data_IF_746454612251
#
_entry.id   IF_746454612251
#
_cell.length_a   1.000
_cell.length_b   1.000
_cell.length_c   1.000
_cell.angle_alpha   90.00
_cell.angle_beta   90.00
_cell.angle_gamma   90.00
#
_symmetry.space_group_name_H-M   'P 1'
#
loop_
_entity.id
_entity.type
_entity.pdbx_description
1 polymer ?
#
# COMPACT_ATOMS: atom_id res chain seq x y z
N UNK A 1 2.06 -6.90 -16.66
CA UNK A 1 1.80 -7.63 -15.55
C UNK A 1 2.31 -8.70 -14.57
N UNK A 2 2.45 -8.55 -13.75
CA UNK A 2 3.48 -9.93 -12.56
C UNK A 2 2.74 -10.13 -11.34
N UNK A 3 2.77 -11.16 -10.73
CA UNK A 3 2.64 -11.62 -9.68
C UNK A 3 4.18 -11.79 -8.91
N UNK A 4 4.68 -11.15 -7.75
CA UNK A 4 5.35 -11.56 -7.00
C UNK A 4 5.11 -12.23 -5.93
N UNK A 5 5.41 -13.56 -5.13
CA UNK A 5 5.38 -13.68 -3.66
C UNK A 5 6.66 -14.48 -3.60
N UNK A 6 6.78 -13.68 -2.07
CA UNK A 6 8.36 -14.31 -1.42
C UNK A 6 7.49 -15.36 -0.75
N UNK A 7 8.34 -16.68 -1.29
CA UNK A 7 8.70 -18.18 -0.51
C UNK A 7 9.34 -18.05 0.86
N UNK A 8 8.44 -18.91 1.57
CA UNK A 8 9.09 -19.28 3.31
C UNK A 8 9.79 -20.76 2.77
N UNK A 9 10.44 -21.31 3.42
CA UNK A 9 11.10 -22.68 3.16
C UNK A 9 10.29 -23.90 2.63
N UNK A 10 9.08 -23.60 2.99
CA UNK A 10 7.87 -25.18 3.24
C UNK A 10 7.22 -24.11 1.50
N UNK A 11 6.77 -23.15 1.47
CA UNK A 11 6.65 -22.31 0.28
C UNK A 11 7.56 -22.91 -0.67
N UNK A 12 8.57 -22.81 -0.59
CA UNK A 12 9.32 -23.35 -1.31
C UNK A 12 9.60 -24.79 -2.00
N UNK A 13 9.21 -25.73 -1.22
CA UNK A 13 9.07 -26.99 -0.93
C UNK A 13 7.91 -27.36 -1.85
N UNK A 14 7.08 -26.45 -1.80
CA UNK A 14 5.49 -27.05 -2.22
C UNK A 14 5.20 -25.81 -3.43
N UNK A 15 6.28 -24.88 -4.30
CA UNK A 15 6.22 -24.02 -4.79
C UNK A 15 4.71 -24.45 -6.22
N UNK A 16 4.44 -25.10 -6.42
CA UNK A 16 3.61 -25.50 -7.52
C UNK A 16 2.53 -25.28 -6.86
N UNK A 17 2.21 -25.91 -5.83
CA UNK A 17 0.72 -25.13 -4.94
C UNK A 17 0.35 -24.14 -4.59
N UNK A 18 1.70 -23.18 -4.51
CA UNK A 18 1.08 -21.50 -4.56
C UNK A 18 0.94 -21.37 -5.92
N UNK A 19 1.30 -21.85 -6.92
CA UNK A 19 0.61 -21.61 -8.15
C UNK A 19 -0.53 -21.71 -8.52
N UNK A 20 -1.01 -22.95 -7.95
CA UNK A 20 -2.02 -23.59 -8.30
C UNK A 20 -3.23 -22.33 -7.31
N UNK A 21 -2.70 -21.95 -6.07
CA UNK A 21 -3.83 -20.77 -5.72
C UNK A 21 -3.96 -19.36 -6.10
N UNK A 22 -2.93 -19.02 -6.53
CA UNK A 22 -3.22 -17.74 -7.38
C UNK A 22 -3.85 -18.05 -8.80
N UNK A 23 -3.54 -19.25 -9.50
CA UNK A 23 -4.76 -19.73 -10.83
C UNK A 23 -6.12 -19.58 -9.89
N UNK A 24 -6.32 -20.24 -9.13
CA UNK A 24 -7.61 -20.87 -8.37
C UNK A 24 -8.10 -19.29 -7.83
N UNK A 25 -7.48 -18.16 -7.55
CA UNK A 25 -7.57 -16.59 -7.43
C UNK A 25 -8.29 -16.15 -8.64
N UNK A 26 -6.84 -16.48 -9.92
CA UNK A 26 -7.47 -15.52 -11.10
C UNK A 26 -8.95 -16.44 -11.65
N UNK A 27 -9.28 -17.51 -11.58
CA UNK A 27 -10.18 -18.15 -11.89
C UNK A 27 -11.76 -17.85 -11.20
N UNK A 28 -11.71 -17.09 -9.87
CA UNK A 28 -12.50 -16.87 -8.97
C UNK A 28 -12.80 -15.59 -9.54
N UNK A 29 -11.67 -14.58 -9.81
CA UNK A 29 -12.22 -13.29 -10.35
C UNK A 29 -12.86 -13.52 -11.64
N UNK A 30 -12.67 -14.53 -12.37
CA UNK A 30 -13.06 -14.60 -13.85
C UNK A 30 -14.60 -14.67 -13.21
N UNK A 31 -15.40 -15.38 -12.47
CA UNK A 31 -16.77 -15.80 -12.06
C UNK A 31 -17.45 -14.20 -11.43
N UNK A 32 -16.54 -13.09 -11.36
CA UNK A 32 -16.91 -12.20 -10.90
C UNK A 32 -18.03 -11.57 -12.17
N UNK A 33 -19.31 -10.74 -11.47
CA UNK A 33 -20.38 -10.63 -12.28
C UNK A 33 -19.72 -9.13 -12.84
N UNK A 34 -20.18 -8.50 -14.03
CA UNK A 34 -20.15 -6.73 -14.66
C UNK A 34 -20.15 -6.09 -13.80
N UNK A 35 -21.17 -6.27 -12.59
CA UNK A 35 -21.87 -4.70 -11.71
C UNK A 35 -20.63 -4.66 -10.54
N UNK A 36 -20.25 -6.19 -9.93
CA UNK A 36 -19.03 -6.37 -9.18
C UNK A 36 -17.88 -5.58 -9.46
N UNK A 37 -17.46 -6.04 -10.78
CA UNK A 37 -16.28 -4.65 -11.53
C UNK A 37 -16.48 -3.63 -11.59
N UNK A 38 -17.85 -3.25 -11.97
CA UNK A 38 -18.01 -1.42 -11.88
C UNK A 38 -17.89 -1.21 -10.13
N UNK A 39 -17.96 -1.84 -9.48
CA UNK A 39 -18.03 -1.48 -8.09
C UNK A 39 -16.74 -0.87 -7.37
N UNK A 40 -16.01 -1.97 -7.86
CA UNK A 40 -14.48 -1.95 -7.44
C UNK A 40 -13.49 -0.60 -8.62
N UNK A 41 -14.19 -1.01 -9.80
CA UNK A 41 -13.77 0.73 -10.56
C UNK A 41 -14.18 2.08 -10.02
N UNK A 42 -15.52 2.23 -8.96
CA UNK A 42 -16.23 2.92 -8.85
C UNK A 42 -15.65 3.70 -8.04
N UNK A 43 -14.94 2.42 -7.14
CA UNK A 43 -14.31 2.82 -5.65
C UNK A 43 -12.74 3.03 -6.13
N UNK A 44 -11.96 2.70 -6.60
CA UNK A 44 -10.88 3.10 -7.18
C UNK A 44 -10.79 4.46 -7.65
N UNK A 45 -12.07 4.85 -8.45
CA UNK A 45 -12.41 5.81 -9.44
C UNK A 45 -12.42 7.11 -8.02
N UNK A 46 -13.12 6.87 -7.47
CA UNK A 46 -13.10 7.96 -5.90
C UNK A 46 -11.92 7.78 -5.33
N UNK A 47 -11.33 7.31 -5.27
CA UNK A 47 -9.97 6.86 -4.01
C UNK A 47 -9.07 8.08 -5.21
N UNK A 48 -8.83 7.89 -5.92
CA UNK A 48 -7.99 8.40 -7.05
C UNK A 48 -8.61 10.14 -7.13
N UNK A 49 -9.69 10.45 -7.18
CA UNK A 49 -10.33 11.33 -7.52
C UNK A 49 -9.85 12.51 -6.32
N UNK A 50 -10.45 11.46 -4.98
CA UNK A 50 -9.77 12.46 -3.80
C UNK A 50 -8.55 12.60 -3.93
N UNK A 51 -7.38 11.60 -3.64
CA UNK A 51 -6.13 12.06 -4.17
C UNK A 51 -5.42 12.70 -5.11
N UNK A 52 -6.29 13.14 -5.67
CA UNK A 52 -5.37 14.40 -7.06
C UNK A 52 -6.40 15.86 -6.02
N UNK A 53 -7.15 15.31 -5.86
CA UNK A 53 -8.01 16.99 -5.61
C UNK A 53 -7.04 17.47 -4.04
N UNK A 54 -6.75 16.54 -3.35
CA UNK A 54 -5.78 16.58 -1.65
C UNK A 54 -4.55 16.28 -1.90
N UNK A 55 -3.75 16.71 -3.08
CA UNK A 55 -2.78 16.24 -3.39
C UNK A 55 -1.73 17.31 -2.45
N UNK A 56 -1.07 16.91 -2.10
CA UNK A 56 -0.09 17.57 -1.02
C UNK A 56 0.87 18.07 -2.21
N UNK A 57 1.93 19.32 -1.95
CA UNK A 57 2.57 19.35 -3.16
C UNK A 57 4.09 18.79 -2.55
N UNK A 58 4.42 18.57 -3.95
CA UNK A 58 5.56 17.36 -4.14
C UNK A 58 6.83 18.80 -3.92
N UNK A 59 7.60 17.57 -3.95
CA UNK A 59 9.36 18.48 -3.95
C UNK A 59 9.40 18.94 -5.52
N UNK A 60 9.86 20.17 -6.02
CA UNK A 60 9.89 20.86 -7.19
C UNK A 60 10.96 19.38 -8.06
N UNK A 61 12.00 19.09 -7.83
CA UNK A 61 12.77 18.04 -8.35
C UNK A 61 12.19 16.96 -8.98
N UNK A 62 11.73 16.12 -8.01
CA UNK A 62 10.52 15.34 -8.14
C UNK A 62 9.20 15.51 -8.87
N UNK A 63 8.96 16.64 -8.94
CA UNK A 63 8.06 17.00 -9.79
C UNK A 63 8.52 17.45 -11.51
N UNK A 64 8.75 18.05 -11.43
CA UNK A 64 9.62 18.51 -12.42
C UNK A 64 9.82 17.64 -13.18
N UNK A 65 11.05 16.05 -12.91
CA UNK A 65 11.27 14.81 -13.27
C UNK A 65 10.02 14.10 -13.64
N UNK A 66 9.26 13.85 -12.99
CA UNK A 66 8.11 13.19 -13.46
C UNK A 66 7.30 13.92 -14.19
N UNK A 67 6.93 14.99 -14.59
CA UNK A 67 6.27 15.56 -15.17
C UNK A 67 7.29 15.77 -16.76
N UNK A 68 8.48 15.82 -16.88
CA UNK A 68 8.92 15.60 -18.12
C UNK A 68 9.16 14.40 -18.60
N UNK A 69 9.17 13.01 -17.73
CA UNK A 69 8.82 11.71 -18.24
C UNK A 69 7.49 11.59 -18.86
N UNK A 70 6.70 12.00 -17.94
CA UNK A 70 5.31 11.55 -18.66
C UNK A 70 4.41 12.57 -19.59
N UNK A 71 5.41 13.67 -20.21
CA UNK A 71 5.02 14.87 -20.94
C UNK A 71 5.22 13.95 -22.57
N UNK A 72 6.09 12.91 -22.71
CA UNK A 72 6.47 11.96 -23.94
C UNK A 72 5.16 10.72 -24.02
N UNK A 73 4.46 11.04 -23.31
CA UNK A 73 3.32 9.41 -22.74
C UNK A 73 1.86 9.92 -23.20
N UNK A 74 1.54 11.37 -22.66
CA UNK A 74 0.30 11.82 -22.65
C UNK A 74 0.50 13.35 -23.06
N UNK A 75 -0.91 13.91 -23.58
CA UNK A 75 -1.28 14.90 -24.18
C UNK A 75 -0.67 15.90 -23.15
N UNK A 76 -0.42 16.87 -23.46
CA UNK A 76 0.00 18.19 -22.15
C UNK A 76 -1.48 18.24 -21.53
N UNK A 77 -2.54 18.90 -21.91
CA UNK A 77 -3.66 18.95 -21.33
C UNK A 77 -4.07 18.21 -20.10
N UNK A 78 -3.78 17.13 -20.18
CA UNK A 78 -3.90 16.12 -19.67
C UNK A 78 -3.16 15.39 -18.42
N UNK A 79 -1.86 15.71 -18.83
CA UNK A 79 -0.33 15.49 -18.37
C UNK A 79 -0.63 15.49 -16.44
N UNK A 80 -1.22 16.48 -16.12
CA UNK A 80 -1.43 16.31 -14.79
C UNK A 80 -2.12 15.22 -14.33
N UNK A 81 -3.11 15.24 -14.89
CA UNK A 81 -4.30 13.96 -15.23
C UNK A 81 -4.10 12.64 -14.89
N UNK A 82 -3.47 12.19 -15.83
CA UNK A 82 -2.58 11.25 -16.05
C UNK A 82 -1.97 10.49 -15.18
N UNK A 83 -0.78 11.27 -14.70
CA UNK A 83 0.51 11.21 -13.94
C UNK A 83 -0.13 11.14 -12.51
N UNK A 84 -1.53 11.48 -11.92
CA UNK A 84 -1.87 11.26 -11.00
C UNK A 84 -2.64 10.15 -11.18
N UNK A 85 -2.79 9.24 -12.42
CA UNK A 85 -3.85 8.28 -12.62
C UNK A 85 -5.61 8.33 -12.24
N UNK A 86 -5.92 9.58 -12.65
CA UNK A 86 -7.20 9.99 -12.37
C UNK A 86 -8.13 8.72 -13.88
N UNK A 87 -9.30 8.48 -12.98
CA UNK A 87 -9.79 7.22 -13.80
C UNK A 87 -11.21 7.97 -14.53
N UNK A 88 -11.45 8.04 -15.90
CA UNK A 88 -12.59 8.42 -16.81
C UNK A 88 -13.48 7.85 -17.33
N UNK A 89 -13.40 6.94 -17.75
CA UNK A 89 -13.80 5.89 -18.98
C UNK A 89 -13.76 4.30 -18.25
N UNK A 90 -15.06 3.60 -18.12
CA UNK A 90 -14.81 2.02 -17.53
C UNK A 90 -14.46 2.02 -19.05
N UNK A 91 -13.60 1.41 -19.75
CA UNK A 91 -13.64 0.64 -20.49
C UNK A 91 -13.27 -0.69 -20.94
N UNK A 92 -14.80 -1.76 -21.06
CA UNK A 92 -15.28 -2.80 -20.76
C UNK A 92 -14.28 -3.17 -22.23
N UNK A 93 -13.06 -3.36 -23.22
CA UNK A 93 -12.97 -3.47 -24.30
C UNK A 93 -11.61 -3.48 -24.39
N UNK A 94 -11.09 -4.13 -24.88
CA UNK A 94 -9.71 -4.54 -24.75
C UNK A 94 -9.30 -4.45 -23.69
N UNK A 95 -8.25 -5.37 -24.03
CA UNK A 95 -6.96 -6.35 -23.27
C UNK A 95 -6.62 -8.14 -23.47
N UNK A 96 -6.55 -8.43 -24.73
CA UNK A 96 -6.26 -10.16 -24.77
C UNK A 96 -4.58 -9.89 -24.54
N UNK A 97 -3.84 -10.48 -22.97
CA UNK A 97 -2.82 -10.21 -23.26
C UNK A 97 -2.58 -12.31 -22.64
N UNK A 98 -1.71 -12.56 -23.84
CA UNK A 98 -1.20 -13.70 -23.04
C UNK A 98 0.26 -13.49 -21.43
N UNK A 99 -0.40 -14.28 -20.67
CA UNK A 99 0.35 -14.24 -19.23
C UNK A 99 1.98 -14.84 -19.44
N UNK A 100 2.86 -14.14 -19.76
CA UNK A 100 4.44 -14.85 -19.45
C UNK A 100 4.16 -14.51 -18.03
N UNK A 101 4.04 -15.89 -17.16
CA UNK A 101 4.42 -16.15 -15.90
C UNK A 101 5.80 -16.11 -15.83
N UNK A 102 6.91 -15.15 -14.81
CA UNK A 102 8.04 -15.07 -14.52
C UNK A 102 8.24 -15.87 -13.13
N UNK A 103 7.99 -16.50 -13.14
CA UNK A 103 8.39 -17.06 -11.32
C UNK A 103 9.36 -16.56 -11.36
N UNK A 104 10.06 -15.49 -10.46
CA UNK A 104 11.32 -15.61 -9.75
C UNK A 104 11.43 -16.07 -8.39
N UNK A 105 11.75 -17.06 -8.25
CA UNK A 105 12.13 -17.66 -6.80
C UNK A 105 13.47 -16.65 -6.39
N UNK A 106 12.91 -15.57 -5.98
CA UNK A 106 14.49 -14.98 -4.86
C UNK A 106 14.00 -14.77 -3.74
N UNK A 107 15.41 -15.38 -3.30
CA UNK A 107 15.35 -15.03 -1.82
C UNK A 107 16.19 -13.85 -1.07
N UNK A 108 15.97 -12.92 -1.33
CA UNK A 108 16.18 -11.45 -0.45
C UNK A 108 15.29 -10.33 -0.65
N UNK A 109 15.16 -9.26 -0.07
CA UNK A 109 14.78 -8.35 0.03
C UNK A 109 15.67 -6.98 -1.21
N UNK A 110 14.67 -6.94 -2.13
CA UNK A 110 14.85 -5.59 -2.78
C UNK A 110 14.02 -6.30 -4.39
N UNK A 111 12.76 -6.32 -4.32
CA UNK A 111 12.56 -5.58 -5.68
C UNK A 111 10.96 -4.60 -5.03
N UNK A 112 11.81 -3.19 -4.97
CA UNK A 112 10.44 -2.27 -4.31
C UNK A 112 10.42 -1.34 -6.32
N UNK A 113 9.49 -1.35 -6.66
CA UNK A 113 8.65 -0.80 -7.66
C UNK A 113 8.60 -1.37 -9.35
N UNK A 114 7.42 -1.57 -9.64
CA UNK A 114 6.83 -0.72 -10.97
C UNK A 114 5.67 -1.34 -10.75
N UNK A 115 4.39 -0.21 -10.94
CA UNK A 115 3.26 -0.16 -11.92
C UNK A 115 2.22 -1.45 -11.72
N UNK A 116 1.14 -0.60 -11.44
CA UNK A 116 -0.95 -0.93 -11.38
C UNK A 116 -0.95 -0.23 -12.22
N UNK A 117 -2.04 -0.99 -12.93
CA UNK A 117 -2.88 -0.46 -14.20
C UNK A 117 -3.39 -2.02 -15.16
N UNK A 118 -4.64 -1.63 -15.40
CA UNK A 118 -5.52 -2.47 -15.98
C UNK A 118 -5.58 -4.03 -15.13
N UNK A 119 -6.48 -4.31 -14.36
CA UNK A 119 -7.36 -5.42 -13.82
C UNK A 119 -8.39 -6.23 -14.40
N UNK A 120 -9.39 -5.10 -14.81
CA UNK A 120 -10.94 -5.98 -15.15
C UNK A 120 -10.59 -6.82 -17.02
N UNK A 121 -10.14 -5.32 -17.23
CA UNK A 121 -10.14 -6.50 -18.79
C UNK A 121 -8.68 -7.24 -18.73
N UNK A 122 -7.94 -7.45 -17.97
CA UNK A 122 -6.86 -8.61 -17.69
C UNK A 122 -7.14 -9.94 -17.19
N UNK A 123 -8.24 -9.96 -16.43
CA UNK A 123 -8.63 -10.92 -15.75
C UNK A 123 -9.35 -12.21 -16.72
N UNK A 124 -10.41 -11.46 -17.81
CA UNK A 124 -11.46 -11.68 -18.53
C UNK A 124 -10.62 -12.28 -19.72
N UNK A 125 -9.65 -11.82 -20.35
CA UNK A 125 -8.81 -12.72 -21.69
C UNK A 125 -7.37 -13.39 -21.03
N UNK A 126 -7.36 -13.50 -19.83
CA UNK A 126 -5.96 -14.10 -19.55
C UNK A 126 -5.69 -15.43 -19.97
N UNK A 127 -4.91 -15.41 -21.09
CA UNK A 127 -4.56 -16.91 -21.75
C UNK A 127 -3.14 -17.18 -20.98
N UNK A 128 -2.59 -18.09 -20.60
CA UNK A 128 -1.71 -18.52 -20.46
C UNK A 128 -0.66 -18.91 -21.84
N UNK A 129 0.30 -17.95 -21.63
CA UNK A 129 1.28 -18.53 -22.80
C UNK A 129 2.19 -19.32 -22.62
N UNK A 130 3.31 -19.62 -23.65
CA UNK A 130 4.73 -20.13 -23.14
C UNK A 130 5.00 -20.09 -21.64
N UNK A 131 4.72 -20.46 -20.58
CA UNK A 131 5.67 -19.75 -19.36
C UNK A 131 7.02 -21.03 -18.64
N UNK A 132 8.00 -20.01 -18.54
CA UNK A 132 9.33 -21.31 -18.02
C UNK A 132 9.65 -20.23 -16.78
N UNK A 133 10.01 -21.64 -15.27
CA UNK A 133 10.42 -21.47 -14.30
C UNK A 133 11.74 -21.03 -14.50
N UNK A 134 12.36 -19.89 -14.27
CA UNK A 134 13.68 -19.47 -13.52
C UNK A 134 13.87 -19.80 -12.02
N UNK A 135 14.60 -20.25 -12.32
CA UNK A 135 15.50 -20.63 -10.82
C UNK A 135 16.93 -20.15 -10.55
N UNK A 136 17.26 -19.54 -9.70
CA UNK A 136 18.38 -19.08 -9.40
C UNK A 136 18.90 -20.02 -8.18
N UNK A 137 21.04 -19.76 -8.40
CA UNK A 137 21.53 -20.44 -7.01
C UNK A 137 21.82 -19.89 -5.89
N UNK A 138 20.88 -20.15 -4.98
CA UNK A 138 20.95 -19.61 -3.40
C UNK A 138 22.11 -20.74 -2.65
N UNK A 139 23.05 -19.39 -1.98
CA UNK A 139 24.15 -19.39 -1.15
C UNK A 139 23.73 -20.57 0.62
N UNK A 140 22.93 -20.48 0.84
CA UNK A 140 22.05 -20.70 2.17
C UNK A 140 21.47 -22.34 1.91
N UNK A 141 21.27 -22.51 0.48
CA UNK A 141 20.50 -23.89 0.67
C UNK A 141 21.53 -24.76 -0.57
N UNK A 142 22.51 -25.14 -0.27
CA UNK A 142 24.30 -25.62 -0.26
C UNK A 142 23.06 -27.51 -0.55
N UNK A 143 23.13 -28.01 -1.41
CA UNK A 143 23.39 -29.64 -1.63
C UNK A 143 22.57 -29.46 -2.78
N UNK A 144 21.33 -28.97 -3.10
CA UNK A 144 20.16 -29.62 -4.18
C UNK A 144 20.57 -29.59 -5.46
N UNK A 145 20.62 -27.58 -6.41
CA UNK A 145 20.69 -26.77 -7.61
C UNK A 145 21.50 -26.46 -7.67
N UNK A 146 22.65 -27.03 -8.34
CA UNK A 146 23.70 -26.83 -9.49
C UNK A 146 23.50 -26.14 -11.12
N UNK A 147 22.73 -24.87 -10.79
CA UNK A 147 22.59 -23.83 -11.77
C UNK A 147 23.51 -24.22 -13.19
N UNK A 148 23.02 -24.42 -14.22
CA UNK A 148 23.53 -24.37 -15.95
C UNK A 148 24.13 -23.45 -16.65
N UNK A 149 23.62 -22.54 -16.12
CA UNK A 149 24.00 -20.96 -17.20
C UNK A 149 24.61 -19.81 -16.08
N UNK A 150 24.76 -18.95 -16.64
CA UNK A 150 25.74 -18.09 -15.66
C UNK A 150 24.98 -16.83 -17.11
N UNK A 151 24.47 -15.53 -16.29
CA UNK A 151 24.39 -14.39 -17.16
C UNK A 151 25.41 -13.54 -17.07
N UNK A 152 25.57 -13.37 -18.35
CA UNK A 152 27.03 -12.22 -18.97
C UNK A 152 27.52 -10.86 -18.37
N UNK A 153 26.30 -10.48 -17.72
CA UNK A 153 27.14 -8.84 -17.16
C UNK A 153 27.55 -9.14 -15.59
N UNK A 154 26.36 -9.91 -14.89
CA UNK A 154 26.52 -9.48 -13.43
C UNK A 154 27.19 -11.16 -12.91
N UNK A 155 27.18 -11.75 -13.69
CA UNK A 155 27.69 -13.47 -13.28
C UNK A 155 26.99 -14.14 -12.45
N UNK A 156 25.62 -14.05 -12.65
CA UNK A 156 24.22 -14.75 -11.77
C UNK A 156 24.28 -15.81 -12.23
N UNK A 157 24.23 -16.81 -11.40
CA UNK A 157 24.25 -18.36 -11.95
C UNK A 157 22.69 -18.70 -11.77
N UNK A 158 21.99 -19.18 -13.06
CA UNK A 158 20.40 -19.62 -13.31
C UNK A 158 20.25 -20.95 -14.04
N UNK A 159 19.13 -21.32 -14.27
CA UNK A 159 18.69 -22.60 -14.90
C UNK A 159 17.23 -21.79 -15.20
N UNK A 160 17.28 -22.28 -16.44
CA UNK A 160 15.75 -22.61 -17.46
C UNK A 160 14.69 -23.67 -17.49
N UNK A 161 13.80 -23.60 -16.87
CA UNK A 161 13.35 -24.69 -16.51
C UNK A 161 12.12 -24.80 -17.44
N UNK A 162 11.77 -25.59 -18.44
CA UNK A 162 10.39 -25.58 -18.72
C UNK A 162 9.12 -25.76 -18.45
N UNK A 163 8.02 -25.31 -18.05
CA UNK A 163 6.50 -26.17 -17.87
C UNK A 163 6.22 -26.87 -18.96
N UNK A 164 5.72 -28.21 -17.90
CA UNK A 164 5.27 -29.24 -18.88
C UNK A 164 3.40 -28.76 -19.53
N UNK A 165 3.34 -29.24 -20.44
CA UNK A 165 1.93 -28.78 -21.08
C UNK A 165 1.06 -29.23 -20.26
N UNK A 166 0.97 -30.84 -18.89
CA UNK A 166 0.16 -31.10 -18.61
C UNK A 166 -0.22 -30.38 -17.56
N UNK A 167 0.90 -29.49 -16.82
CA UNK A 167 0.95 -28.57 -15.87
C UNK A 167 -0.03 -27.71 -16.04
N UNK A 168 0.69 -27.30 -17.58
CA UNK A 168 -0.51 -25.54 -17.62
C UNK A 168 -1.58 -26.00 -18.14
N UNK A 169 -2.27 -27.49 -18.28
CA UNK A 169 -3.55 -27.79 -18.96
C UNK A 169 -4.39 -27.28 -17.53
N UNK A 170 -3.47 -28.44 -16.86
CA UNK A 170 -4.10 -29.00 -14.72
C UNK A 170 -4.45 -27.10 -14.44
N UNK A 171 -3.73 -26.36 -14.58
CA UNK A 171 -3.43 -25.09 -14.24
C UNK A 171 -4.77 -24.20 -14.58
N UNK A 172 -5.08 -24.23 -15.78
CA UNK A 172 -5.90 -23.63 -16.96
C UNK A 172 -7.44 -24.57 -16.13
N UNK A 173 -7.72 -25.32 -15.94
CA UNK A 173 -8.85 -26.10 -15.81
C UNK A 173 -8.94 -26.37 -13.99
N UNK A 174 -8.17 -25.45 -13.01
CA UNK A 174 -8.50 -25.46 -11.53
C UNK A 174 -9.90 -24.77 -11.31
N UNK A 175 -10.69 -25.52 -10.80
CA UNK A 175 -11.58 -24.94 -10.51
C UNK A 175 -11.32 -23.75 -8.91
N UNK A 176 -12.11 -22.63 -8.64
CA UNK A 176 -11.46 -21.52 -7.96
C UNK A 176 -11.50 -22.01 -6.06
N UNK A 177 -12.85 -22.89 -5.52
CA UNK A 177 -12.61 -23.51 -4.34
C UNK A 177 -13.05 -24.86 -4.36
N UNK A 178 -11.92 -25.41 -4.68
CA UNK A 178 -12.05 -27.27 -4.78
C UNK A 178 -11.62 -27.66 -3.31
N UNK A 179 -11.17 -26.71 -2.14
CA UNK A 179 -10.84 -27.55 -1.02
C UNK A 179 -11.06 -26.44 0.68
N UNK A 180 -11.26 -25.40 0.23
CA UNK A 180 -12.21 -24.04 0.99
C UNK A 180 -12.52 -22.95 0.42
N UNK A 181 -13.31 -22.34 1.47
CA UNK A 181 -13.96 -20.90 0.94
C UNK A 181 -12.75 -20.13 1.38
N UNK A 182 -11.58 -20.17 1.54
CA UNK A 182 -10.60 -19.50 1.80
C UNK A 182 -10.44 -18.21 0.62
N UNK A 183 -10.56 -18.29 -0.90
CA UNK A 183 -10.86 -17.47 -1.46
C UNK A 183 -11.74 -16.86 -1.73
N UNK A 184 -12.02 -15.61 -1.21
CA UNK A 184 -13.19 -14.55 -1.84
C UNK A 184 -12.95 -13.35 -2.40
N UNK A 185 -13.34 -12.47 -2.90
CA UNK A 185 -13.36 -11.26 -3.24
C UNK A 185 -13.38 -9.91 -2.50
N UNK A 186 -12.85 -9.14 -2.30
CA UNK A 186 -13.03 -8.46 -1.29
C UNK A 186 -14.57 -7.86 -1.23
N UNK A 187 -15.18 -7.17 -0.26
CA UNK A 187 -16.54 -6.70 -0.18
C UNK A 187 -15.83 -4.96 -0.54
N UNK A 188 -17.11 -3.90 -0.79
CA UNK A 188 -16.92 -2.82 -0.70
C UNK A 188 -16.42 -2.05 0.23
N UNK A 189 -15.26 -1.40 0.17
CA UNK A 189 -14.89 -0.51 0.80
C UNK A 189 -15.12 0.47 1.75
N UNK A 190 -15.66 0.21 3.30
CA UNK A 190 -16.68 1.11 4.12
C UNK A 190 -15.83 2.59 4.61
N UNK A 191 -14.35 2.53 4.33
CA UNK A 191 -13.34 3.20 4.49
C UNK A 191 -13.10 4.94 3.71
N UNK A 192 -13.96 4.17 2.84
CA UNK A 192 -13.56 5.26 1.86
C UNK A 192 -14.59 6.87 1.66
N UNK A 193 -13.47 7.88 2.17
CA UNK A 193 -13.89 9.38 2.44
C UNK A 193 -15.16 9.87 1.53
N UNK A 194 -16.12 10.43 2.14
CA UNK A 194 -17.03 10.86 1.24
C UNK A 194 -17.51 12.93 1.67
N UNK A 195 -16.81 13.06 3.03
CA UNK A 195 -16.90 14.26 4.07
C UNK A 195 -15.52 14.60 4.17
N UNK A 196 -15.58 15.36 3.32
CA UNK A 196 -13.95 16.57 2.69
C UNK A 196 -13.99 18.10 3.66
N UNK A 197 -15.20 18.13 4.46
CA UNK A 197 -15.14 19.47 5.26
C UNK A 197 -14.09 19.93 6.30
N UNK A 198 -13.69 21.20 6.27
CA UNK A 198 -12.39 21.71 6.79
C UNK A 198 -13.31 21.84 7.78
N UNK A 199 -12.39 21.43 9.40
CA UNK A 199 -12.85 22.17 10.39
C UNK A 199 -12.47 23.44 10.99
N UNK A 200 -11.45 23.70 9.79
CA UNK A 200 -10.84 25.31 10.91
C UNK A 200 -11.96 26.40 9.97
N UNK A 201 -12.42 25.84 9.12
CA UNK A 201 -13.51 27.00 8.43
C UNK A 201 -14.47 27.17 9.50
N UNK A 202 -15.34 26.29 10.20
CA UNK A 202 -16.50 26.15 11.09
C UNK A 202 -16.00 26.57 12.51
N UNK A 203 -14.95 26.92 12.73
CA UNK A 203 -14.59 27.41 13.93
C UNK A 203 -14.01 28.82 13.75
N UNK A 204 -14.15 29.69 12.42
CA UNK A 204 -13.93 31.12 12.12
C UNK A 204 -15.45 31.68 11.65
N UNK A 205 -16.23 30.70 11.76
CA UNK A 205 -17.84 31.32 11.28
C UNK A 205 -18.46 31.07 12.50
N UNK A 206 -17.61 31.53 13.82
CA UNK A 206 -17.71 31.61 15.24
C UNK A 206 -17.44 33.32 15.70
N UNK A 207 -16.78 33.64 14.75
CA UNK A 207 -16.23 35.34 14.73
C UNK A 207 -15.90 35.60 13.45
N UNK A 208 -16.95 36.50 13.10
CA UNK A 208 -17.06 37.72 11.94
C UNK A 208 -17.18 38.55 11.82
N UNK A 209 -16.38 39.43 13.06
CA UNK A 209 -16.58 41.00 12.36
C UNK A 209 -15.11 41.21 11.50
N UNK A 210 -15.71 41.65 10.16
CA UNK A 210 -14.89 42.41 9.48
C UNK A 210 -13.17 42.73 9.58
N UNK A 211 -12.69 42.07 8.60
CA UNK A 211 -11.27 43.01 7.83
C UNK A 211 -10.87 42.20 6.33
N UNK A 212 -11.64 42.72 4.95
CA UNK A 212 -10.83 43.30 4.30
C UNK A 212 -9.64 42.26 3.39
N UNK A 213 -9.99 41.74 2.12
CA UNK A 213 -8.69 41.94 0.88
C UNK A 213 -7.29 41.30 1.02
N UNK A 214 -7.45 40.13 0.10
CA UNK A 214 -6.88 39.37 -0.61
C UNK A 214 -5.69 40.17 -1.41
N UNK A 215 -4.36 40.40 -1.27
CA UNK A 215 -3.66 40.63 -2.58
C UNK A 215 -2.82 39.38 -2.71
N UNK A 216 -2.24 39.15 -3.56
CA UNK A 216 -1.55 37.69 -3.89
C UNK A 216 -0.14 38.29 -3.45
N UNK A 217 0.09 37.11 -2.79
CA UNK A 217 1.49 37.33 -2.13
C UNK A 217 2.83 37.17 -3.11
N UNK A 218 3.73 38.18 -2.63
CA UNK A 218 4.85 38.26 -3.66
C UNK A 218 5.81 37.00 -2.82
N UNK A 219 6.60 36.46 -3.88
CA UNK A 219 7.93 35.35 -3.70
C UNK A 219 9.10 35.35 -3.00
N UNK A 220 8.96 36.50 -1.78
CA UNK A 220 10.42 37.25 -1.50
C UNK A 220 9.98 37.67 0.23
N UNK A 221 9.90 36.70 0.90
CA UNK A 221 10.42 36.42 2.17
C UNK A 221 10.26 35.18 3.56
N UNK A 222 11.25 34.21 2.95
CA UNK A 222 10.95 32.74 3.33
C UNK A 222 11.31 32.95 5.16
N UNK A 223 10.32 33.84 5.71
CA UNK A 223 10.16 34.12 7.27
C UNK A 223 9.75 32.58 7.41
N UNK A 224 9.85 32.25 8.71
CA UNK A 224 9.40 30.93 9.55
C UNK A 224 7.81 31.07 10.13
N UNK A 225 7.48 32.18 10.00
CA UNK A 225 6.18 32.86 10.55
C UNK A 225 5.15 31.65 9.37
N UNK A 226 5.56 31.45 8.84
CA UNK A 226 4.50 30.81 7.56
C UNK A 226 3.90 29.25 8.57
N UNK A 227 4.87 28.70 9.30
CA UNK A 227 4.27 27.91 10.21
C UNK A 227 2.80 28.14 11.19
N UNK A 228 2.97 29.21 11.71
CA UNK A 228 1.55 29.63 12.66
C UNK A 228 2.19 29.21 13.83
N UNK A 229 1.01 29.63 15.02
CA UNK A 229 1.44 29.05 16.54
C UNK A 229 2.21 27.63 16.47
N UNK A 230 3.40 27.36 17.15
CA UNK A 230 3.80 25.87 17.64
C UNK A 230 2.63 24.94 18.30
N UNK A 231 2.10 23.35 18.16
CA UNK A 231 1.30 23.02 18.91
C UNK A 231 1.49 23.30 19.71
N UNK A 232 0.39 23.32 20.82
CA UNK A 232 0.03 23.64 22.20
C UNK A 232 -0.53 22.22 23.26
N UNK A 233 -0.10 22.40 24.03
CA UNK A 233 -0.75 21.19 25.14
C UNK A 233 -1.61 21.18 25.66
N UNK A 234 -2.89 20.65 25.25
CA UNK A 234 -4.36 21.08 25.18
C UNK A 234 -4.50 20.10 26.77
N UNK A 235 -3.84 18.99 26.87
CA UNK A 235 -4.61 18.12 27.86
C UNK A 235 -2.77 17.45 28.51
N UNK A 236 -2.93 17.08 29.86
CA UNK A 236 -1.39 17.19 30.81
C UNK A 236 -1.75 16.64 31.80
N UNK A 237 -1.29 15.11 32.25
CA UNK A 237 -1.15 14.17 33.55
C UNK A 237 0.18 13.84 33.60
N UNK A 238 0.11 13.19 35.08
CA UNK A 238 1.52 12.26 34.68
C UNK A 238 1.77 11.34 34.28
N UNK A 239 0.51 10.46 33.27
CA UNK A 239 0.89 9.30 32.43
C UNK A 239 0.88 9.85 31.10
N UNK A 240 0.06 11.12 30.81
CA UNK A 240 -0.22 11.21 29.26
C UNK A 240 -0.34 13.14 28.96
N UNK A 241 0.62 13.00 27.82
CA UNK A 241 0.35 14.41 27.32
C UNK A 241 0.20 14.23 25.77
N UNK A 242 -1.06 16.01 25.25
CA UNK A 242 -1.11 15.83 24.39
C UNK A 242 -1.02 17.07 23.52
N UNK A 243 0.10 16.76 22.86
CA UNK A 243 -0.04 18.40 21.91
C UNK A 243 -1.13 18.03 20.92
N UNK A 244 -2.01 19.57 20.73
CA UNK A 244 -2.76 19.85 19.75
C UNK A 244 -2.21 21.15 18.67
N UNK A 245 -2.29 20.53 17.01
CA UNK A 245 -2.23 22.30 16.08
C UNK A 245 -3.13 21.87 15.29
N UNK A 246 -4.00 22.82 14.96
CA UNK A 246 -4.64 22.87 13.56
C UNK A 246 -4.50 23.36 12.37
N UNK A 247 -4.18 22.64 11.46
CA UNK A 247 -3.67 22.79 10.55
C UNK A 247 -4.48 24.13 9.81
N UNK A 248 -3.79 25.32 9.41
CA UNK A 248 -4.19 26.81 9.05
C UNK A 248 -3.93 26.86 7.80
N UNK A 249 -2.74 26.25 7.46
CA UNK A 249 -1.57 26.42 6.28
C UNK A 249 -2.31 25.70 4.94
N UNK A 250 -1.93 24.46 4.83
CA UNK A 250 -2.23 23.46 3.61
C UNK A 250 -4.05 23.30 4.07
N UNK A 251 -4.71 23.51 4.78
CA UNK A 251 -6.18 23.34 4.91
C UNK A 251 -6.79 22.44 3.54
N UNK A 252 -6.22 20.95 4.65
CA UNK A 252 -6.68 19.64 3.68
C UNK A 252 -7.61 18.91 4.54
N UNK A 253 -8.62 18.13 3.91
CA UNK A 253 -9.31 17.29 4.93
C UNK A 253 -8.58 16.08 5.39
N UNK A 254 -7.20 16.40 5.88
CA UNK A 254 -6.07 15.26 6.35
C UNK A 254 -5.81 15.74 7.80
N UNK A 255 -5.68 14.59 8.49
CA UNK A 255 -5.21 14.57 10.03
C UNK A 255 -3.84 13.71 10.34
N UNK A 256 -2.74 13.97 11.15
CA UNK A 256 -1.81 13.44 11.46
C UNK A 256 -1.92 12.71 13.01
N UNK A 257 -2.08 11.76 13.63
CA UNK A 257 -1.84 11.49 14.88
C UNK A 257 -0.53 10.60 15.59
N UNK A 258 -0.35 11.33 16.17
CA UNK A 258 0.77 10.00 16.83
C UNK A 258 1.37 9.97 18.19
N UNK A 259 0.86 8.54 18.62
CA UNK A 259 1.09 8.31 19.72
C UNK A 259 2.64 7.85 20.46
N UNK A 260 3.08 8.48 21.15
CA UNK A 260 4.56 7.61 21.82
C UNK A 260 4.26 7.53 22.89
N UNK A 261 4.35 5.58 23.23
CA UNK A 261 4.21 4.85 24.25
C UNK A 261 5.34 4.93 24.84
N UNK A 262 6.07 5.71 26.41
CA UNK A 262 6.93 5.12 26.79
C UNK A 262 7.04 3.82 27.42
N UNK A 263 8.24 3.09 27.19
CA UNK A 263 7.79 1.82 28.22
C UNK A 263 9.79 1.64 28.58
N UNK A 264 9.85 1.65 29.89
CA UNK A 264 11.72 1.12 30.49
C UNK A 264 12.03 -0.08 30.26
N UNK A 265 11.10 -0.90 29.91
CA UNK A 265 11.39 -2.43 29.91
C UNK A 265 11.60 -2.66 28.86
N UNK A 266 11.16 -1.47 27.43
CA UNK A 266 11.28 -2.38 26.17
C UNK A 266 12.79 -2.39 25.54
N UNK A 267 13.49 -1.50 26.11
CA UNK A 267 15.09 -1.27 25.95
C UNK A 267 15.70 -1.82 26.83
N UNK A 268 15.28 -2.16 28.12
CA UNK A 268 16.53 -1.91 29.68
C UNK A 268 17.55 -3.01 29.06
N UNK A 269 17.59 -3.89 28.17
CA UNK A 269 18.42 -4.93 28.29
C UNK A 269 18.91 -5.53 26.35
N UNK A 270 19.53 -5.83 25.76
CA UNK A 270 19.71 -6.31 24.80
C UNK A 270 18.74 -7.45 24.13
N UNK A 271 18.67 -8.06 25.22
CA UNK A 271 17.35 -9.16 25.25
C UNK A 271 16.14 -9.00 24.77
N UNK A 272 15.60 -8.01 26.00
CA UNK A 272 14.14 -6.98 25.92
C UNK A 272 13.77 -6.24 24.57
N UNK A 273 15.38 -5.74 24.14
CA UNK A 273 15.30 -4.90 22.87
C UNK A 273 14.56 -5.74 21.89
N UNK A 274 15.85 -6.97 21.49
CA UNK A 274 14.96 -8.04 20.76
C UNK A 274 13.92 -8.48 20.52
N UNK A 275 13.50 -9.10 21.95
CA UNK A 275 11.98 -9.53 22.09
C UNK A 275 11.15 -8.65 21.46
N UNK A 276 11.06 -7.34 22.13
CA UNK A 276 10.34 -6.15 21.82
C UNK A 276 10.48 -5.62 19.76
N UNK A 277 11.50 -5.83 19.29
CA UNK A 277 11.34 -5.66 18.26
C UNK A 277 10.99 -7.15 17.40
N UNK A 278 11.19 -8.07 17.98
CA UNK A 278 10.02 -9.47 17.76
C UNK A 278 8.48 -9.50 17.57
N UNK A 279 8.37 -9.02 18.64
CA UNK A 279 6.78 -8.68 18.60
C UNK A 279 6.03 -7.36 18.18
N UNK A 280 6.89 -6.67 17.51
CA UNK A 280 6.63 -5.64 16.08
C UNK A 280 6.67 -6.39 15.18
N UNK A 281 7.19 -6.75 14.81
CA UNK A 281 7.11 -7.43 13.26
C UNK A 281 6.12 -8.71 13.86
N UNK A 282 6.04 -9.14 14.43
CA UNK A 282 4.51 -9.82 14.46
C UNK A 282 3.31 -9.50 14.59
N UNK A 283 3.57 -8.30 15.48
CA UNK A 283 2.25 -7.32 15.23
C UNK A 283 1.94 -6.65 13.87
N UNK A 284 3.39 -6.53 13.41
CA UNK A 284 2.79 -5.74 11.71
C UNK A 284 2.64 -6.79 10.57
N UNK A 285 2.87 -8.01 10.79
CA UNK A 285 2.36 -9.00 9.91
C UNK A 285 0.90 -9.36 10.65
N UNK A 286 -0.07 -9.16 11.22
CA UNK A 286 -1.33 -9.46 11.76
C UNK A 286 -2.17 -8.09 11.10
N UNK A 287 -1.37 -7.16 11.64
CA UNK A 287 -1.87 -5.94 10.83
C UNK A 287 -2.22 -5.29 9.85
N UNK A 288 -1.00 -6.04 8.45
CA UNK A 288 -0.78 -6.16 7.56
C UNK A 288 -2.57 -6.37 6.74
N UNK A 289 -3.12 -7.13 7.21
CA UNK A 289 -4.17 -7.73 6.71
C UNK A 289 -5.56 -6.80 7.10
N UNK A 290 -5.60 -6.18 8.11
CA UNK A 290 -6.63 -5.63 9.18
C UNK A 290 -6.42 -4.12 8.82
N UNK A 291 -5.39 -3.47 8.41
CA UNK A 291 -4.95 -2.50 7.94
C UNK A 291 -5.01 -2.11 6.37
N UNK A 292 -4.95 -3.26 5.42
CA UNK A 292 -5.05 -3.10 3.76
C UNK A 292 -6.57 -2.81 3.45
N UNK A 293 -7.49 -2.86 4.27
CA UNK A 293 -8.72 -1.88 3.28
C UNK A 293 -8.79 -0.34 3.59
N UNK A 294 -8.42 -0.17 5.62
CA UNK A 294 -7.94 1.55 5.28
C UNK A 294 -7.09 2.07 4.71
N UNK A 295 -5.79 1.72 4.50
CA UNK A 295 -4.78 1.78 3.22
C UNK A 295 -5.42 1.85 1.52
N UNK A 296 -6.16 0.61 1.28
CA UNK A 296 -6.84 0.88 0.10
C UNK A 296 -8.11 2.62 -0.37
N UNK A 297 -8.32 2.93 1.24
CA UNK A 297 -8.77 4.42 1.15
C UNK A 297 -7.91 5.28 1.63
N UNK A 298 -6.59 5.52 1.41
CA UNK A 298 -5.90 6.22 1.61
C UNK A 298 -5.55 6.63 3.00
N UNK A 299 -5.84 5.21 4.25
CA UNK A 299 -5.39 6.02 5.37
C UNK A 299 -4.05 4.83 5.70
N UNK A 300 -3.08 5.49 6.40
CA UNK A 300 -2.08 5.22 6.68
C UNK A 300 -1.83 4.72 8.22
N UNK A 301 -1.38 3.72 8.73
CA UNK A 301 -0.87 3.37 9.91
C UNK A 301 0.55 2.89 10.03
N UNK A 302 1.29 3.57 11.03
CA UNK A 302 2.73 2.81 11.55
C UNK A 302 3.08 2.35 12.92
N UNK A 303 3.14 1.04 13.16
CA UNK A 303 3.44 1.15 14.79
C UNK A 303 4.91 0.37 14.75
N UNK A 304 6.21 1.15 15.03
CA UNK A 304 7.17 0.31 15.54
C UNK A 304 7.84 0.99 16.69
N UNK A 305 8.51 0.26 17.06
CA UNK A 305 9.50 0.11 18.49
C UNK A 305 10.60 1.16 18.14
N UNK A 306 10.70 2.00 18.91
CA UNK A 306 12.27 2.98 18.27
C UNK A 306 13.89 2.36 18.50
N UNK A 307 13.64 1.17 19.18
CA UNK A 307 14.73 1.08 19.88
C UNK A 307 15.40 1.70 20.79
N UNK A 308 14.68 2.66 21.83
CA UNK A 308 15.34 3.25 23.10
C UNK A 308 14.29 3.50 23.99
N UNK A 309 13.37 3.62 23.42
CA UNK A 309 12.37 4.67 24.92
C UNK A 309 11.19 4.00 24.88
N UNK A 310 10.57 3.35 23.89
CA UNK A 310 9.31 2.87 23.60
C UNK A 310 9.02 2.69 22.24
N UNK A 311 7.19 2.68 21.94
CA UNK A 311 7.04 2.27 20.88
C UNK A 311 5.91 3.92 20.18
N UNK A 312 5.74 3.82 18.99
CA UNK A 312 5.53 5.12 17.86
C UNK A 312 4.59 4.32 17.47
N UNK A 313 3.72 5.27 17.69
CA UNK A 313 2.51 4.76 16.64
C UNK A 313 1.88 5.71 15.63
N UNK A 314 1.23 6.26 13.77
CA UNK A 314 1.65 6.98 13.61
C UNK A 314 0.59 6.62 12.59
N UNK A 315 -0.52 7.40 12.32
CA UNK A 315 -1.70 7.64 11.91
C UNK A 315 -1.80 8.59 10.29
N UNK A 316 -2.29 8.61 9.62
CA UNK A 316 -2.11 9.72 8.72
C UNK A 316 -3.24 9.49 7.51
N UNK A 317 -3.85 10.62 7.65
CA UNK A 317 -4.83 10.13 6.12
C UNK A 317 -6.38 11.05 6.49
N UNK A 318 -7.33 10.98 5.68
CA UNK A 318 -8.31 11.46 5.55
C UNK A 318 -8.99 11.72 7.18
N UNK A 319 -9.29 13.06 7.34
CA UNK A 319 -9.65 13.11 9.07
C UNK A 319 -11.51 12.13 9.13
N UNK A 320 -12.15 12.12 8.05
CA UNK A 320 -13.25 11.35 8.76
C UNK A 320 -13.48 10.00 9.21
N UNK A 321 -12.60 9.30 8.30
CA UNK A 321 -12.52 7.59 8.63
C UNK A 321 -10.93 7.37 9.71
N UNK A 322 -10.33 8.47 9.81
CA UNK A 322 -8.97 8.42 10.63
C UNK A 322 -9.47 7.61 11.92
N UNK A 323 -10.38 8.10 12.68
CA UNK A 323 -10.74 7.90 14.10
C UNK A 323 -10.91 5.81 14.11
N UNK A 324 -11.90 5.47 13.10
CA UNK A 324 -12.27 3.78 12.99
C UNK A 324 -10.44 3.02 12.76
N UNK A 325 -9.64 3.63 12.37
CA UNK A 325 -8.23 3.34 11.70
C UNK A 325 -7.24 3.05 13.26
N UNK A 326 -7.23 4.13 14.13
CA UNK A 326 -6.82 4.55 15.14
C UNK A 326 -7.71 3.80 16.21
N UNK A 327 -8.71 3.60 16.66
CA UNK A 327 -9.26 2.76 17.18
C UNK A 327 -9.50 0.73 16.91
N UNK A 328 -9.26 0.74 15.66
CA UNK A 328 -8.93 -0.32 15.32
C UNK A 328 -7.64 -1.39 15.79
N UNK A 329 -6.37 0.13 15.63
CA UNK A 329 -4.97 -0.59 15.57
C UNK A 329 -5.17 -0.68 17.18
N UNK A 330 -5.08 1.00 17.89
CA UNK A 330 -5.03 0.55 19.13
C UNK A 330 -5.69 -0.26 20.15
N UNK A 331 -6.49 -0.45 19.53
CA UNK A 331 -7.81 -2.03 20.48
C UNK A 331 -6.81 -2.86 20.33
N UNK A 332 -6.46 -3.46 18.72
CA UNK A 332 -5.72 -4.87 18.88
C UNK A 332 -4.12 -4.55 19.40
N UNK A 333 -3.23 -3.65 19.34
CA UNK A 333 -2.49 -3.06 19.97
C UNK A 333 -2.37 -3.73 21.62
N UNK A 334 -3.67 -3.20 22.43
CA UNK A 334 -3.80 -3.08 23.52
C UNK A 334 -4.07 -5.21 24.14
N UNK A 335 -4.59 -5.67 22.86
CA UNK A 335 -5.14 -6.65 23.05
C UNK A 335 -4.31 -8.08 22.17
N UNK A 336 -2.89 -7.23 21.95
CA UNK A 336 -2.04 -8.05 20.91
C UNK A 336 -1.95 -9.83 21.16
N UNK A 337 -1.94 -10.82 21.30
CA UNK A 337 -2.07 -12.03 21.29
C UNK A 337 -1.39 -12.70 20.47
N UNK A 338 -0.35 -13.34 20.60
CA UNK A 338 0.82 -14.12 19.34
C UNK A 338 0.09 -15.77 19.68
N UNK A 339 -0.24 -15.73 18.43
CA UNK A 339 -0.66 -17.45 17.74
C UNK A 339 0.33 -18.31 17.59
N UNK A 340 0.98 -19.14 17.99
CA UNK A 340 1.54 -20.37 17.54
C UNK A 340 1.69 -20.38 16.57
#
# INVERSE_FOLDING_TARGET
>A
FRVSISLTPEGLKNWEYVVEIVYRYIAKMKELKDERWAEYWDERKKVKAMNFAFKSKESPYDYATNLAQCAHQYPLDHLLECINGLFFKCDTVICRFQIKLYFVCMYDQIVKHFFFFFLYCFVKWLEIGEAFLKVFEHRQLLGSIKCKETEKWYGTSYQRISLTSEQLKRWKELEPNKYSELLFTPPPNPYIADDFSLFCEKSNNKQTTQTTKTEPLDEKEFNENWLGEPPQIIFSTDQMRLWFKMDEYFKQPKLGVKFKIISPHAANSCANQMLTTLLFLCFQDVMSELTYTFTEASLSSYAAFDNVSGINVDFFGYNQKLPALVETVLSKLGNFELSE
#
